data_IF_881497395593
#
_entry.id   IF_881497395593
#
_cell.length_a   1.000
_cell.length_b   1.000
_cell.length_c   1.000
_cell.angle_alpha   90.00
_cell.angle_beta   90.00
_cell.angle_gamma   90.00
#
_symmetry.space_group_name_H-M   'P 1'
#
loop_
_entity.id
_entity.type
_entity.pdbx_description
1 polymer ?
#
# COMPACT_ATOMS: atom_id res chain seq x y z
N UNK A 1 0.20 -1.78 1.23
CA UNK A 1 -0.60 -1.23 -0.52
C UNK A 1 0.28 -0.82 -1.47
N UNK A 2 -0.46 -0.03 -2.66
CA UNK A 2 0.15 0.74 -3.76
C UNK A 2 -0.61 1.28 -4.44
N UNK A 3 -0.21 2.74 -5.28
CA UNK A 3 -1.28 3.22 -6.12
C UNK A 3 -1.34 2.97 -7.22
N UNK A 4 -1.97 2.78 -8.53
CA UNK A 4 -2.04 2.09 -9.51
C UNK A 4 -1.97 3.82 -10.48
N UNK A 5 -2.15 4.89 -10.14
CA UNK A 5 -1.90 5.59 -10.94
C UNK A 5 -1.12 7.02 -10.74
N UNK A 6 -0.67 7.42 -9.01
CA UNK A 6 0.62 8.17 -9.10
C UNK A 6 1.91 7.59 -8.34
N UNK A 7 2.44 8.65 -8.18
CA UNK A 7 3.59 8.13 -6.77
C UNK A 7 3.11 7.81 -5.36
N UNK A 8 4.43 6.81 -4.68
CA UNK A 8 3.84 6.92 -3.72
C UNK A 8 4.76 6.36 -2.40
N UNK A 9 5.12 6.53 -1.15
CA UNK A 9 5.95 5.73 0.11
C UNK A 9 5.38 5.10 0.51
N UNK A 10 5.85 3.57 0.02
CA UNK A 10 6.10 2.54 0.46
C UNK A 10 6.01 1.98 2.25
N UNK A 11 5.88 0.85 2.18
CA UNK A 11 5.95 0.33 3.83
C UNK A 11 7.22 1.05 4.54
N UNK A 12 8.57 1.32 3.85
CA UNK A 12 9.81 1.32 4.41
C UNK A 12 9.95 3.09 3.77
N UNK A 13 9.08 4.09 3.26
CA UNK A 13 8.90 5.27 3.29
C UNK A 13 9.89 5.44 1.91
N UNK A 14 10.07 4.75 0.97
CA UNK A 14 10.56 4.96 -0.37
C UNK A 14 9.67 5.43 -1.39
N UNK A 15 10.01 6.46 -1.87
CA UNK A 15 8.93 6.66 -3.19
C UNK A 15 8.80 5.53 -4.16
N UNK A 16 8.10 5.31 -4.57
CA UNK A 16 7.58 4.05 -6.00
C UNK A 16 6.69 5.20 -6.94
N UNK A 17 7.32 4.63 -8.33
CA UNK A 17 6.41 5.07 -9.57
C UNK A 17 5.00 3.87 -9.62
N UNK A 18 3.76 4.22 -9.93
CA UNK A 18 2.76 3.14 -10.72
C UNK A 18 3.76 1.91 -10.80
N UNK A 19 2.73 0.33 -10.83
CA UNK A 19 3.13 -0.50 -11.34
C UNK A 19 4.84 -0.85 -10.79
N UNK A 20 5.59 -0.03 -9.82
CA UNK A 20 6.76 -0.74 -9.42
C UNK A 20 6.78 -1.64 -8.27
N UNK A 21 7.70 -2.37 -8.37
CA UNK A 21 7.89 -3.05 -6.75
C UNK A 21 8.19 -2.29 -5.65
N UNK A 22 7.57 -2.73 -4.59
CA UNK A 22 7.00 -1.65 -3.40
C UNK A 22 7.69 -2.77 -1.96
N UNK A 23 7.76 -2.24 -0.85
CA UNK A 23 8.16 -2.81 0.62
C UNK A 23 7.05 -2.68 1.21
N UNK A 24 6.04 -4.44 1.51
CA UNK A 24 5.24 -3.96 2.39
C UNK A 24 5.73 -3.73 3.79
N UNK A 25 4.82 -4.06 4.65
CA UNK A 25 4.74 -3.69 6.45
C UNK A 25 5.39 -4.07 7.03
N UNK A 26 5.82 -5.91 6.39
CA UNK A 26 7.70 -6.76 7.24
C UNK A 26 8.70 -6.49 6.44
N UNK A 27 8.45 -5.28 5.50
CA UNK A 27 9.94 -4.93 4.73
C UNK A 27 10.51 -6.07 4.04
N UNK A 28 9.29 -6.88 2.98
CA UNK A 28 9.14 -7.62 2.38
C UNK A 28 9.22 -6.83 0.85
N UNK A 29 9.63 -7.32 -0.29
CA UNK A 29 9.71 -6.81 -1.66
C UNK A 29 8.61 -7.43 -2.00
N UNK A 30 7.72 -6.79 -3.13
CA UNK A 30 6.30 -7.22 -3.59
C UNK A 30 6.33 -6.59 -4.89
N UNK A 31 5.25 -7.16 -5.83
CA UNK A 31 4.98 -6.68 -6.91
C UNK A 31 3.20 -6.60 -6.82
N UNK A 32 2.75 -5.21 -7.21
CA UNK A 32 1.57 -5.14 -7.66
C UNK A 32 0.66 -6.91 -7.78
N UNK A 33 -0.33 -7.03 -7.38
CA UNK A 33 -0.75 -7.80 -7.46
C UNK A 33 -0.94 -9.18 -6.46
N UNK A 34 0.59 -8.96 -5.81
CA UNK A 34 1.16 -10.33 -4.39
C UNK A 34 0.16 -9.73 -3.41
N UNK A 35 0.09 -10.95 -2.55
CA UNK A 35 -0.53 -10.91 -1.02
C UNK A 35 0.88 -9.91 -0.74
N UNK A 36 0.40 -8.90 0.54
CA UNK A 36 1.23 -7.96 1.03
C UNK A 36 0.45 -7.63 2.53
N UNK A 37 1.66 -7.46 3.63
CA UNK A 37 1.64 -7.16 4.85
C UNK A 37 0.57 -5.71 4.67
N UNK A 38 -0.75 -5.32 5.17
CA UNK A 38 -1.18 -4.34 5.62
C UNK A 38 -0.51 -3.54 6.67
N UNK A 39 -0.78 -2.35 6.85
CA UNK A 39 -0.13 -1.59 8.67
C UNK A 39 -0.52 -2.27 9.47
N UNK A 40 -1.29 -3.11 9.63
CA UNK A 40 -2.27 -3.86 10.75
C UNK A 40 -1.16 -5.31 10.82
N UNK A 41 0.22 -6.14 9.83
CA UNK A 41 0.33 -6.94 9.95
C UNK A 41 -0.40 -8.01 9.45
N UNK A 42 -1.46 -7.92 8.70
CA UNK A 42 -2.15 -9.12 7.96
C UNK A 42 -2.13 -9.26 7.16
N UNK A 43 -2.11 -10.41 6.47
CA UNK A 43 -1.61 -10.74 4.66
C UNK A 43 -3.04 -10.64 4.24
N UNK A 44 -2.97 -10.22 3.63
CA UNK A 44 -3.97 -9.68 2.34
C UNK A 44 -3.76 -9.63 0.79
N UNK A 45 -4.61 -10.14 0.23
CA UNK A 45 -4.84 -9.63 -1.58
C UNK A 45 -4.86 -8.54 -1.53
N UNK A 46 -4.42 -8.73 -2.77
CA UNK A 46 -4.82 -6.94 -3.43
C UNK A 46 -6.09 -6.37 -3.67
N UNK A 47 -6.92 -7.42 -3.63
CA UNK A 47 -8.72 -6.78 -3.49
C UNK A 47 -9.01 -7.19 -2.23
N UNK A 48 -8.28 -7.14 -1.32
CA UNK A 48 -9.27 -7.39 -0.02
C UNK A 48 -8.88 -5.90 0.54
N UNK A 49 -9.69 -5.37 1.25
CA UNK A 49 -9.51 -4.58 2.32
C UNK A 49 -8.66 -4.04 3.24
N UNK A 50 -7.88 -3.27 3.92
CA UNK A 50 -6.54 -3.04 4.39
C UNK A 50 -6.83 -2.46 5.34
N UNK A 51 -6.11 -2.01 6.01
CA UNK A 51 -5.04 -0.61 7.09
C UNK A 51 -4.46 -0.32 6.48
N UNK A 52 -4.97 1.29 6.08
CA UNK A 52 -3.69 2.03 5.41
C UNK A 52 -2.72 2.87 6.49
N UNK A 53 -1.80 3.95 6.23
CA UNK A 53 -0.30 4.45 7.17
C UNK A 53 -1.10 5.16 8.17
N UNK A 54 -2.25 5.19 8.28
CA UNK A 54 -3.32 5.96 9.54
C UNK A 54 -4.47 4.64 10.35
N UNK A 55 -3.80 3.86 10.34
CA UNK A 55 -4.68 2.44 10.37
C UNK A 55 -6.50 2.63 10.48
N UNK A 56 -6.70 3.11 8.99
CA UNK A 56 -8.44 3.10 8.59
C UNK A 56 -8.80 2.32 7.50
N UNK A 57 -9.11 1.30 8.13
CA UNK A 57 -9.76 0.59 7.16
C UNK A 57 -10.54 0.58 5.56
N UNK A 58 -9.70 0.47 4.77
CA UNK A 58 -9.77 0.85 3.23
C UNK A 58 -10.23 0.12 2.59
N UNK A 59 -10.90 0.20 1.54
CA UNK A 59 -10.79 -0.83 -0.29
C UNK A 59 -10.23 -0.33 -0.73
N UNK A 60 -9.76 -1.36 -1.78
CA UNK A 60 -8.40 -0.94 -2.72
C UNK A 60 -8.51 0.21 -3.68
N UNK A 61 -9.52 0.28 -3.77
CA UNK A 61 -9.72 1.60 -4.73
C UNK A 61 -10.51 3.13 -4.29
N UNK A 62 -10.10 2.69 -3.01
CA UNK A 62 -10.44 4.21 -2.11
C UNK A 62 -8.93 5.18 -2.13
N UNK A 63 -9.19 6.32 -1.72
CA UNK A 63 -7.64 6.75 -1.42
C UNK A 63 -7.52 6.53 0.25
N UNK A 64 -5.91 5.93 0.14
CA UNK A 64 -5.37 5.62 1.39
C UNK A 64 -4.21 6.44 1.91
N UNK A 65 -3.88 6.36 2.93
CA UNK A 65 -2.80 7.25 3.70
C UNK A 65 -1.41 6.11 3.34
N UNK A 66 -0.46 6.41 2.52
CA UNK A 66 0.74 5.87 2.13
C UNK A 66 1.84 6.33 3.87
N UNK A 67 3.23 5.34 3.98
CA UNK A 67 3.50 5.92 4.73
C UNK A 67 4.07 6.57 5.76
N UNK A 68 4.29 7.84 4.81
CA UNK A 68 4.33 9.24 5.26
C UNK A 68 3.04 10.28 5.66
N UNK A 69 2.20 9.52 5.38
CA UNK A 69 0.70 10.13 5.74
C UNK A 69 0.12 10.86 4.88
N UNK A 70 0.83 11.01 3.84
CA UNK A 70 0.00 11.41 2.51
C UNK A 70 -1.00 11.09 1.57
N UNK A 71 -2.45 11.27 1.60
CA UNK A 71 -3.10 11.01 0.85
C UNK A 71 -3.24 10.77 -0.51
N UNK A 72 -3.27 9.27 -0.73
CA UNK A 72 -3.34 8.65 -2.79
C UNK A 72 -4.26 8.10 -2.78
N UNK A 73 -4.13 8.18 -3.90
CA UNK A 73 -5.30 7.17 -4.87
C UNK A 73 -4.90 5.61 -4.91
N UNK A 74 -6.23 4.82 -4.38
CA UNK A 74 -6.09 3.42 -4.64
C UNK A 74 -6.12 3.00 -6.40
N UNK A 75 -5.72 2.07 -6.47
CA UNK A 75 -5.67 1.12 -7.47
C UNK A 75 -6.74 1.16 -8.08
#
# INVERSE_FOLDING_TARGET
MYSASESYYDGEGRLRMPGEAFIDYQGIVRHPGELFYDSAGILRSDEDNFFDGKAILRAPWESFYDSQGYLRLGR
#
